data_IF_659453379203
#
_entry.id   IF_659453379203
#
_cell.length_a   1.000
_cell.length_b   1.000
_cell.length_c   1.000
_cell.angle_alpha   90.00
_cell.angle_beta   90.00
_cell.angle_gamma   90.00
#
_symmetry.space_group_name_H-M   'P 1'
#
loop_
_entity.id
_entity.type
_entity.pdbx_description
1 polymer ?
#
# COMPACT_ATOMS: atom_id res chain seq x y z
N UNK A 1 -7.46 0.23 32.90
CA UNK A 1 -6.99 -1.03 32.29
C UNK A 1 -6.00 -1.50 31.25
N UNK A 2 -4.98 -0.45 31.06
CA UNK A 2 -4.04 -0.16 29.96
C UNK A 2 -3.13 -0.98 30.45
N UNK A 3 -2.70 -1.29 31.40
CA UNK A 3 -1.50 -1.65 32.33
C UNK A 3 -1.69 -3.10 32.25
N UNK A 4 -3.09 -3.45 32.01
CA UNK A 4 -3.32 -4.83 32.87
C UNK A 4 -2.60 -5.86 31.20
N UNK A 5 -2.25 -7.36 31.03
CA UNK A 5 -1.88 -8.12 29.98
C UNK A 5 -2.80 -7.84 29.19
N UNK A 6 -3.03 -8.12 27.61
CA UNK A 6 -3.94 -8.08 26.72
C UNK A 6 -4.86 -9.65 27.36
N UNK A 7 -4.56 -10.77 27.52
CA UNK A 7 -5.61 -11.66 27.69
C UNK A 7 -6.75 -11.24 28.91
N UNK A 8 -5.61 -10.58 30.16
CA UNK A 8 -7.04 -9.79 30.76
C UNK A 8 -7.87 -8.71 30.19
N UNK A 9 -7.53 -7.97 29.50
CA UNK A 9 -8.44 -7.20 29.09
C UNK A 9 -9.28 -7.62 28.07
N UNK A 10 -8.89 -8.36 27.70
CA UNK A 10 -10.09 -9.49 26.56
C UNK A 10 -11.04 -10.33 27.38
N UNK A 11 -10.43 -10.67 28.38
CA UNK A 11 -11.21 -11.43 29.25
C UNK A 11 -12.20 -10.26 30.15
N UNK A 12 -12.02 -9.29 30.08
CA UNK A 12 -12.79 -8.06 30.99
C UNK A 12 -13.88 -7.38 29.93
N UNK A 13 -13.74 -7.29 28.57
CA UNK A 13 -14.23 -6.89 27.50
C UNK A 13 -15.65 -7.83 27.01
N UNK A 14 -15.31 -9.61 26.89
CA UNK A 14 -15.83 -10.35 27.02
C UNK A 14 -17.36 -10.24 27.71
N UNK A 15 -16.32 -10.20 28.90
CA UNK A 15 -18.14 -10.28 30.38
C UNK A 15 -18.44 -9.12 29.81
N UNK A 16 -18.25 -7.72 30.03
CA UNK A 16 -18.98 -6.71 29.50
C UNK A 16 -19.77 -6.70 28.09
N UNK A 17 -19.62 -7.15 26.93
CA UNK A 17 -20.37 -7.51 26.40
C UNK A 17 -21.48 -8.45 26.37
N UNK A 18 -21.00 -9.60 26.83
CA UNK A 18 -22.19 -10.40 27.54
C UNK A 18 -23.16 -10.22 28.16
N UNK A 19 -22.68 -9.03 28.91
CA UNK A 19 -23.86 -7.99 29.24
C UNK A 19 -24.87 -6.85 28.50
N UNK A 20 -24.37 -7.50 27.30
CA UNK A 20 -24.99 -5.96 26.56
C UNK A 20 -26.44 -7.23 25.77
N UNK A 21 -27.17 -5.87 25.39
CA UNK A 21 -28.33 -6.98 24.30
C UNK A 21 -27.73 -7.47 23.35
N UNK A 22 -28.04 -8.51 22.85
CA UNK A 22 -27.62 -8.85 21.03
C UNK A 22 -28.11 -8.20 20.04
N UNK A 23 -28.51 -7.12 20.25
CA UNK A 23 -28.47 -5.99 19.07
C UNK A 23 -27.93 -4.92 19.15
N UNK A 24 -26.62 -5.02 20.19
CA UNK A 24 -25.79 -3.52 20.52
C UNK A 24 -24.68 -4.32 19.11
N UNK A 25 -24.71 -2.83 18.80
CA UNK A 25 -23.45 -2.87 17.47
C UNK A 25 -21.94 -3.19 18.01
N UNK A 26 -21.94 -4.17 18.59
CA UNK A 26 -20.13 -4.77 19.72
C UNK A 26 -20.39 -5.50 19.51
N UNK A 27 -19.02 -5.98 18.37
CA UNK A 27 -18.47 -7.35 18.56
C UNK A 27 -17.08 -7.56 19.07
N UNK A 28 -17.02 -8.61 19.56
CA UNK A 28 -15.35 -9.19 20.07
C UNK A 28 -14.66 -10.10 18.70
N UNK A 29 -14.05 -9.75 17.93
CA UNK A 29 -13.25 -10.51 17.09
C UNK A 29 -13.06 -11.88 17.81
N UNK A 30 -13.02 -13.21 17.15
CA UNK A 30 -12.70 -14.13 17.74
C UNK A 30 -10.83 -14.04 17.79
N UNK A 31 -10.27 -14.78 18.29
CA UNK A 31 -8.53 -14.72 18.14
C UNK A 31 -8.64 -16.43 17.21
N UNK A 32 -7.61 -16.07 15.96
CA UNK A 32 -7.32 -17.22 15.15
C UNK A 32 -6.64 -18.29 16.11
N UNK A 33 -7.22 -19.57 15.90
CA UNK A 33 -6.68 -20.77 16.19
C UNK A 33 -5.86 -20.96 15.39
N UNK A 34 -4.26 -21.34 15.90
CA UNK A 34 -3.32 -22.55 15.44
C UNK A 34 -2.77 -23.34 16.08
N UNK A 35 -2.04 -24.58 15.57
CA UNK A 35 -1.41 -25.70 16.43
C UNK A 35 0.26 -25.13 16.54
N UNK A 36 0.61 -24.29 15.16
CA UNK A 36 2.11 -24.62 15.46
C UNK A 36 1.89 -23.04 14.23
N UNK A 37 3.58 -22.68 14.32
CA UNK A 37 3.80 -21.15 13.39
C UNK A 37 3.36 -21.71 12.11
N UNK A 38 3.58 -22.99 11.09
CA UNK A 38 3.37 -23.36 9.74
C UNK A 38 1.77 -23.19 9.69
N UNK A 39 1.21 -23.66 10.56
CA UNK A 39 -0.81 -24.15 10.44
C UNK A 39 -0.81 -22.33 10.76
N UNK A 40 -0.06 -21.34 11.34
CA UNK A 40 -0.73 -19.97 10.84
C UNK A 40 0.07 -18.92 10.06
N UNK A 41 1.07 -19.41 9.13
CA UNK A 41 1.72 -19.12 8.20
C UNK A 41 0.63 -19.29 7.05
N UNK A 42 0.15 -20.78 6.58
CA UNK A 42 -1.12 -21.07 5.82
C UNK A 42 -2.51 -20.07 6.18
N UNK A 43 -3.01 -20.01 7.58
CA UNK A 43 -3.84 -18.69 7.53
C UNK A 43 -3.53 -17.72 7.07
N UNK A 44 -2.36 -17.35 7.37
CA UNK A 44 -1.92 -15.85 6.92
C UNK A 44 -2.06 -15.62 5.44
N UNK A 45 -1.77 -17.14 5.05
CA UNK A 45 -1.27 -16.98 3.03
C UNK A 45 -3.00 -16.63 2.92
N UNK A 46 -3.95 -17.05 3.23
CA UNK A 46 -5.45 -16.91 2.73
C UNK A 46 -5.88 -15.45 3.02
N UNK A 47 -5.44 -14.49 3.79
CA UNK A 47 -5.82 -13.34 4.32
C UNK A 47 -6.59 -12.24 3.19
N UNK A 48 -6.32 -12.75 2.01
CA UNK A 48 -6.88 -11.43 1.31
C UNK A 48 -8.35 -12.44 0.76
N UNK A 49 -8.46 -13.78 0.92
CA UNK A 49 -9.57 -13.75 0.78
C UNK A 49 -10.75 -13.25 1.85
N UNK A 50 -10.60 -12.81 2.92
CA UNK A 50 -10.97 -12.41 3.77
C UNK A 50 -10.98 -10.87 4.04
N UNK A 51 -10.37 -10.00 3.19
CA UNK A 51 -10.41 -9.01 2.86
C UNK A 51 -9.53 -8.34 3.42
N UNK A 52 -8.46 -8.73 4.33
CA UNK A 52 -7.60 -8.84 5.35
C UNK A 52 -6.07 -8.92 4.37
N UNK A 53 -4.94 -7.80 5.18
CA UNK A 53 -3.70 -7.70 4.65
C UNK A 53 -2.31 -8.78 5.53
N UNK A 54 -3.10 -9.40 5.88
CA UNK A 54 -2.34 -10.44 7.08
C UNK A 54 -2.57 -10.25 8.29
N UNK A 55 -1.98 -10.94 9.22
CA UNK A 55 -2.62 -11.32 10.85
C UNK A 55 -1.73 -10.09 11.80
N UNK A 56 -2.50 -10.02 12.81
CA UNK A 56 -1.71 -9.01 14.80
C UNK A 56 -1.74 -10.24 14.99
N UNK A 57 -0.28 -10.12 14.92
CA UNK A 57 0.17 -11.07 16.36
C UNK A 57 0.57 -10.01 17.40
N UNK A 58 -0.12 -10.59 18.79
CA UNK A 58 0.16 -9.96 20.09
C UNK A 58 0.62 -10.57 20.99
N UNK A 59 1.57 -10.41 21.70
CA UNK A 59 2.15 -11.25 23.06
C UNK A 59 0.78 -10.86 24.19
N UNK A 60 0.45 -11.99 24.66
CA UNK A 60 -0.58 -12.27 25.79
C UNK A 60 -0.26 -11.53 27.01
N UNK A 61 0.82 -11.87 27.38
CA UNK A 61 1.01 -10.43 29.38
C UNK A 61 1.19 -9.10 28.41
N UNK A 62 0.88 -8.73 27.36
CA UNK A 62 1.78 -7.12 26.70
C UNK A 62 0.63 -6.28 27.52
N UNK A 63 1.13 -5.07 28.12
CA UNK A 63 -0.22 -4.41 28.18
C UNK A 63 -0.30 -3.57 26.91
N UNK A 64 -1.32 -2.30 27.43
CA UNK A 64 -1.55 -1.36 26.16
C UNK A 64 -0.49 -0.22 26.02
N UNK A 65 0.09 -0.16 25.48
CA UNK A 65 0.92 0.76 25.40
C UNK A 65 0.68 2.21 24.67
N UNK A 66 1.30 3.18 25.50
CA UNK A 66 1.25 4.29 24.70
C UNK A 66 2.31 5.27 23.46
N UNK A 67 2.08 5.51 22.53
CA UNK A 67 2.97 5.43 21.61
C UNK A 67 3.27 4.08 20.86
N UNK A 68 4.65 4.60 19.63
CA UNK A 68 5.15 3.30 18.99
C UNK A 68 6.00 2.26 20.08
N UNK A 69 5.82 1.25 20.69
CA UNK A 69 6.72 0.80 21.03
C UNK A 69 6.66 -0.63 20.24
N UNK A 70 7.66 -1.10 19.79
CA UNK A 70 8.42 -2.70 19.59
C UNK A 70 8.49 -3.97 20.61
N UNK A 71 8.26 -4.77 20.05
CA UNK A 71 8.71 -5.82 20.90
C UNK A 71 7.07 -6.58 21.32
N UNK A 72 6.02 -5.96 21.53
CA UNK A 72 4.85 -6.55 21.91
C UNK A 72 4.08 -6.97 20.90
N UNK A 73 3.78 -6.45 19.83
CA UNK A 73 2.73 -6.18 18.55
C UNK A 73 3.24 -6.56 17.29
N UNK A 74 3.11 -7.12 16.55
CA UNK A 74 3.70 -7.16 15.15
C UNK A 74 2.64 -7.48 13.96
N UNK A 75 2.35 -7.03 12.90
CA UNK A 75 1.61 -6.76 11.82
C UNK A 75 2.83 -7.98 11.06
N UNK A 76 2.30 -9.23 10.77
CA UNK A 76 2.63 -10.20 9.81
C UNK A 76 1.39 -10.23 8.57
N UNK A 77 2.52 -8.82 7.62
CA UNK A 77 1.61 -8.87 6.79
C UNK A 77 1.80 -9.55 5.54
N UNK A 78 0.78 -9.87 4.33
CA UNK A 78 1.25 -10.57 3.30
C UNK A 78 1.94 -9.80 2.17
N UNK A 79 2.73 -10.11 1.41
CA UNK A 79 3.58 -9.04 0.28
C UNK A 79 2.86 -8.34 -0.29
N UNK A 80 2.76 -6.67 -0.82
CA UNK A 80 2.16 -6.05 -1.32
C UNK A 80 1.65 -6.66 -2.72
N UNK A 81 0.38 -6.21 -2.93
CA UNK A 81 0.64 -6.17 -4.56
C UNK A 81 1.39 -5.36 -5.54
N UNK A 82 1.92 -5.96 -6.48
CA UNK A 82 2.69 -5.10 -7.42
C UNK A 82 2.50 -4.87 -9.20
N UNK A 83 2.76 -3.23 -9.54
CA UNK A 83 2.30 -3.66 -11.28
C UNK A 83 3.41 -2.58 -11.76
N UNK A 84 4.21 -3.21 -12.69
CA UNK A 84 5.18 -1.95 -13.46
C UNK A 84 4.73 -1.31 -14.29
N UNK A 85 4.86 0.04 -13.73
CA UNK A 85 4.14 1.59 -14.23
C UNK A 85 5.26 2.65 -14.49
N UNK A 86 4.47 2.80 -16.03
CA UNK A 86 5.31 3.97 -16.46
C UNK A 86 5.30 5.63 -15.69
N UNK A 87 6.27 6.47 -16.15
CA UNK A 87 5.87 7.47 -15.22
C UNK A 87 5.58 8.77 -15.96
N UNK A 88 4.95 9.55 -16.14
CA UNK A 88 4.24 9.99 -16.80
C UNK A 88 4.29 12.09 -16.87
N UNK A 89 4.67 12.14 -15.30
CA UNK A 89 3.95 13.66 -14.62
C UNK A 89 5.27 13.36 -13.64
N UNK A 90 5.86 14.58 -13.16
CA UNK A 90 6.77 14.25 -11.83
C UNK A 90 6.24 15.95 -11.19
N UNK A 91 6.09 16.08 -10.07
CA UNK A 91 5.47 17.01 -8.86
C UNK A 91 7.05 17.40 -8.25
N UNK A 92 7.23 18.73 -8.18
CA UNK A 92 8.27 19.37 -6.61
C UNK A 92 7.50 18.78 -5.51
N UNK A 93 8.81 18.34 -4.77
CA UNK A 93 8.48 18.64 -3.55
C UNK A 93 8.24 19.56 -2.09
N UNK A 94 7.86 19.74 -1.21
CA UNK A 94 8.05 21.12 -0.30
C UNK A 94 8.89 20.80 0.60
N UNK A 95 9.31 21.91 1.12
CA UNK A 95 10.31 22.00 2.27
C UNK A 95 11.51 21.39 2.06
N UNK A 96 12.15 20.70 2.53
CA UNK A 96 13.59 20.52 2.57
C UNK A 96 13.97 19.94 1.17
N UNK A 97 12.72 19.06 0.03
CA UNK A 97 12.48 18.46 -0.87
C UNK A 97 12.00 19.28 -2.07
N UNK A 98 11.99 20.83 -1.34
CA UNK A 98 11.50 22.06 -2.62
C UNK A 98 12.25 21.62 -4.18
N UNK A 99 13.66 21.29 -3.62
CA UNK A 99 14.88 21.11 -5.09
C UNK A 99 14.78 19.74 -5.72
N UNK A 100 13.76 19.04 -5.36
CA UNK A 100 13.82 17.72 -5.49
C UNK A 100 12.22 17.35 -6.33
N UNK A 101 11.64 16.23 -7.67
CA UNK A 101 10.80 16.00 -7.99
C UNK A 101 10.44 14.55 -7.17
N UNK A 102 9.41 14.33 -6.51
CA UNK A 102 9.30 13.59 -5.02
C UNK A 102 7.25 13.19 -5.34
N UNK A 103 6.99 13.69 -6.02
CA UNK A 103 5.55 13.33 -6.20
C UNK A 103 5.50 12.82 -7.93
N UNK A 104 4.81 11.56 -8.05
CA UNK A 104 5.12 10.85 -9.46
C UNK A 104 3.66 10.47 -9.25
N UNK A 105 3.92 10.93 -10.92
CA UNK A 105 2.12 10.04 -11.45
C UNK A 105 2.33 8.91 -12.74
N UNK A 106 2.07 7.40 -12.52
CA UNK A 106 2.22 6.29 -13.11
C UNK A 106 1.08 6.00 -13.96
N UNK A 107 1.60 5.53 -14.85
CA UNK A 107 0.45 5.08 -15.97
C UNK A 107 0.51 3.50 -16.67
N UNK A 108 -0.03 2.90 -16.89
CA UNK A 108 -0.37 1.46 -17.66
C UNK A 108 -0.79 1.84 -18.86
N UNK A 109 -0.73 1.02 -19.60
CA UNK A 109 -1.25 0.61 -20.97
C UNK A 109 -2.48 0.42 -21.38
N UNK A 110 -3.26 0.60 -22.32
CA UNK A 110 -4.50 0.42 -23.19
C UNK A 110 -4.44 0.79 -24.32
N UNK A 111 -4.65 -0.34 -24.81
CA UNK A 111 -4.79 -0.50 -26.41
C UNK A 111 -3.75 0.70 -27.22
N UNK A 112 -2.57 0.60 -26.47
CA UNK A 112 -1.14 1.50 -27.27
C UNK A 112 -0.75 3.04 -26.66
N UNK A 113 -2.09 3.06 -25.87
CA UNK A 113 -1.99 4.82 -24.95
C UNK A 113 -1.82 4.33 -22.98
N UNK A 114 -1.24 5.61 -22.94
CA UNK A 114 -0.89 5.02 -21.31
C UNK A 114 -2.16 6.12 -21.03
N UNK A 115 -2.77 5.44 -19.37
CA UNK A 115 -4.05 5.87 -19.08
C UNK A 115 -3.05 6.10 -17.37
N UNK A 116 -3.12 7.10 -16.44
CA UNK A 116 -3.41 7.43 -15.47
C UNK A 116 -4.05 6.37 -14.81
N UNK A 117 -3.26 6.12 -13.13
CA UNK A 117 -3.72 5.49 -12.49
C UNK A 117 -3.57 5.78 -11.26
N UNK A 118 -2.17 6.19 -10.67
CA UNK A 118 -1.59 6.22 -9.46
C UNK A 118 -0.87 7.33 -9.60
N UNK A 119 -0.46 8.38 -8.18
CA UNK A 119 0.64 8.94 -7.80
C UNK A 119 1.25 8.19 -6.60
N UNK A 120 2.56 8.32 -6.55
CA UNK A 120 3.59 7.55 -5.98
C UNK A 120 4.41 8.38 -4.99
N UNK A 121 4.63 8.68 -4.12
CA UNK A 121 5.96 9.70 -3.23
C UNK A 121 6.56 9.27 -2.25
N UNK A 122 6.52 8.07 -1.90
CA UNK A 122 7.55 7.44 -1.61
C UNK A 122 8.14 5.60 -1.81
N UNK A 123 8.97 5.37 -1.34
CA UNK A 123 9.74 4.27 -1.55
C UNK A 123 11.36 3.97 -2.11
N UNK A 124 11.48 5.61 -2.94
CA UNK A 124 12.97 5.96 -3.42
C UNK A 124 14.21 5.87 -2.42
N UNK A 125 14.84 6.07 -1.90
CA UNK A 125 16.26 6.60 -1.48
C UNK A 125 16.28 8.01 -2.12
N UNK A 126 17.37 8.51 -1.22
CA UNK A 126 17.51 9.72 -1.38
C UNK A 126 18.58 9.97 -2.30
N UNK A 127 19.33 8.83 -3.06
CA UNK A 127 20.00 8.89 -3.94
C UNK A 127 19.27 8.89 -5.17
N UNK A 128 18.28 8.06 -5.81
CA UNK A 128 17.43 7.65 -6.11
C UNK A 128 16.47 9.03 -6.84
N UNK A 129 15.67 9.83 -5.39
CA UNK A 129 15.43 10.83 -5.94
C UNK A 129 16.27 11.68 -6.28
N UNK A 130 17.24 12.05 -6.50
CA UNK A 130 18.45 12.70 -6.93
C UNK A 130 18.59 12.56 -8.37
N UNK A 131 18.75 11.29 -8.70
CA UNK A 131 19.14 11.07 -9.77
C UNK A 131 17.76 11.21 -10.88
N UNK A 132 16.58 10.77 -10.46
CA UNK A 132 15.53 10.82 -11.04
C UNK A 132 15.13 12.30 -11.35
N UNK A 133 15.06 13.13 -10.54
CA UNK A 133 15.05 14.84 -10.23
C UNK A 133 16.08 15.28 -11.67
N UNK A 134 17.21 14.64 -11.55
CA UNK A 134 18.10 14.84 -12.56
C UNK A 134 17.42 15.06 -14.26
N UNK A 135 17.19 13.58 -14.14
CA UNK A 135 16.56 13.23 -14.86
C UNK A 135 15.03 14.05 -15.88
N UNK A 136 14.22 14.17 -14.73
CA UNK A 136 13.18 15.00 -15.30
C UNK A 136 13.65 16.23 -15.59
N UNK A 137 14.52 16.79 -15.16
CA UNK A 137 15.16 17.82 -15.73
C UNK A 137 15.18 18.30 -17.07
N UNK A 138 15.60 17.51 -17.65
CA UNK A 138 16.49 16.79 -18.98
C UNK A 138 15.25 16.12 -19.75
N UNK A 139 14.29 15.60 -19.28
CA UNK A 139 13.15 14.76 -20.17
C UNK A 139 11.80 15.70 -19.73
N UNK A 140 11.72 16.80 -19.60
CA UNK A 140 10.51 17.55 -19.32
C UNK A 140 10.44 17.81 -20.93
N UNK A 141 8.94 17.80 -21.00
CA UNK A 141 8.04 17.90 -22.15
C UNK A 141 7.83 19.27 -22.25
N UNK A 142 6.75 19.32 -21.31
CA UNK A 142 5.89 20.39 -20.64
C UNK A 142 5.51 20.67 -19.31
N UNK A 143 5.41 22.06 -18.90
CA UNK A 143 5.47 22.35 -17.57
C UNK A 143 4.10 22.95 -17.07
N UNK A 144 3.00 22.52 -16.29
CA UNK A 144 2.42 22.79 -15.57
C UNK A 144 2.85 23.00 -14.03
N UNK A 145 2.93 24.49 -14.18
CA UNK A 145 2.88 25.29 -12.77
C UNK A 145 4.45 24.31 -11.97
N UNK A 146 3.70 23.14 -10.82
CA UNK A 146 4.80 22.65 -10.57
C UNK A 146 5.40 21.26 -10.78
N UNK A 147 3.89 20.63 -11.50
CA UNK A 147 4.19 19.66 -12.22
C UNK A 147 4.82 19.42 -13.78
N UNK A 148 5.49 18.75 -14.07
CA UNK A 148 6.34 18.57 -15.15
C UNK A 148 5.55 16.90 -16.03
N UNK A 149 5.67 17.68 -17.07
CA UNK A 149 5.08 16.14 -17.56
C UNK A 149 6.70 15.70 -18.44
N UNK A 150 6.85 14.31 -18.70
CA UNK A 150 8.18 13.87 -19.07
C UNK A 150 7.54 12.90 -19.82
N UNK A 151 8.77 12.67 -20.82
CA UNK A 151 8.66 11.69 -21.47
C UNK A 151 8.79 10.37 -21.05
N UNK A 152 7.33 9.12 -21.25
CA UNK A 152 7.48 8.34 -20.75
C UNK A 152 8.16 6.97 -21.53
N UNK A 153 9.05 7.04 -20.26
CA UNK A 153 10.75 6.22 -20.49
C UNK A 153 10.63 5.48 -19.17
N UNK A 154 10.52 5.83 -18.02
CA UNK A 154 11.43 5.55 -17.20
C UNK A 154 10.21 4.78 -16.57
N UNK A 155 10.13 3.25 -16.16
CA UNK A 155 9.10 2.40 -15.25
C UNK A 155 9.83 1.82 -14.06
N UNK A 156 8.72 2.06 -13.37
CA UNK A 156 8.91 1.77 -11.69
C UNK A 156 7.94 0.30 -11.35
N UNK A 157 8.13 -0.01 -10.64
CA UNK A 157 7.08 -0.94 -9.89
C UNK A 157 6.26 -0.53 -8.71
N UNK A 158 5.51 -0.43 -8.54
CA UNK A 158 4.36 0.23 -7.98
C UNK A 158 3.76 -0.87 -7.16
N UNK A 159 4.41 -0.61 -5.69
CA UNK A 159 3.79 -1.74 -4.80
C UNK A 159 2.72 -1.07 -4.15
N UNK A 160 1.30 -2.05 -3.63
CA UNK A 160 0.27 -1.43 -2.97
C UNK A 160 -0.57 -2.01 -2.13
N UNK A 161 -0.99 -1.79 -0.88
CA UNK A 161 -2.19 -2.79 0.10
C UNK A 161 -3.24 -3.50 -0.57
N UNK A 162 -4.18 -2.73 -1.77
CA UNK A 162 -4.89 -2.90 -2.13
C UNK A 162 -5.49 -2.32 -3.24
N UNK A 163 -6.47 -2.22 -3.91
CA UNK A 163 -7.27 -1.67 -4.98
C UNK A 163 -8.88 -1.53 -4.24
N UNK A 164 -9.82 -0.50 -5.39
CA UNK A 164 -10.82 -0.73 -5.14
C UNK A 164 -11.34 -0.07 -6.19
N UNK A 165 -12.21 0.25 -7.17
CA UNK A 165 -13.32 0.68 -7.95
C UNK A 165 -13.33 2.28 -7.69
N UNK A 166 -12.40 3.32 -8.63
CA UNK A 166 -13.11 4.58 -8.55
C UNK A 166 -13.63 5.42 -9.92
N UNK A 167 -14.45 6.33 -9.87
CA UNK A 167 -15.14 6.70 -10.95
C UNK A 167 -14.26 8.22 -11.17
N UNK A 168 -13.66 8.56 -9.66
CA UNK A 168 -12.45 9.53 -10.38
C UNK A 168 -11.56 9.72 -11.07
N UNK A 169 -11.19 8.22 -10.93
CA UNK A 169 -9.51 7.70 -11.71
C UNK A 169 -9.77 7.60 -12.95
N UNK A 170 -8.99 7.85 -14.09
CA UNK A 170 -9.38 7.74 -15.60
C UNK A 170 -9.57 5.81 -15.97
N UNK A 171 -8.33 5.45 -14.76
CA UNK A 171 -8.60 3.76 -15.24
C UNK A 171 -9.68 2.95 -14.31
N UNK A 172 -10.35 3.55 -13.70
CA UNK A 172 -11.36 3.18 -12.97
C UNK A 172 -11.05 2.62 -12.02
N UNK A 173 -9.70 2.97 -11.49
CA UNK A 173 -9.20 2.05 -10.23
C UNK A 173 -8.61 3.16 -9.37
N UNK A 174 -8.48 2.77 -8.15
CA UNK A 174 -7.59 3.38 -6.99
C UNK A 174 -6.66 2.40 -6.35
N UNK A 175 -5.55 2.86 -5.68
CA UNK A 175 -4.61 2.05 -5.32
C UNK A 175 -4.58 2.33 -3.64
N UNK A 176 -4.73 1.55 -2.88
CA UNK A 176 -4.47 2.10 -1.15
C UNK A 176 -3.19 1.86 -1.11
N UNK A 177 -2.67 2.88 -0.38
CA UNK A 177 -1.02 3.20 0.00
C UNK A 177 -0.06 2.77 -1.03
N UNK A 178 -0.18 3.31 -2.71
CA UNK A 178 0.69 3.17 -3.59
C UNK A 178 2.20 3.94 -3.21
N UNK A 179 3.39 3.19 -3.62
CA UNK A 179 4.45 3.47 -2.98
C UNK A 179 5.59 2.99 -4.49
N UNK A 180 6.55 3.32 -4.53
CA UNK A 180 7.65 3.09 -5.75
C UNK A 180 8.64 1.89 -4.64
N UNK A 181 8.50 0.72 -5.17
CA UNK A 181 9.28 -0.57 -4.60
C UNK A 181 10.54 -0.49 -5.17
N UNK A 182 11.01 -0.31 -6.44
CA UNK A 182 11.69 -0.51 -7.18
C UNK A 182 11.70 0.28 -8.34
N UNK A 183 12.83 0.74 -8.74
CA UNK A 183 13.01 1.18 -10.23
C UNK A 183 13.39 0.54 -11.29
N UNK A 184 12.47 0.07 -12.15
CA UNK A 184 12.94 -0.93 -13.04
C UNK A 184 13.29 -0.09 -14.26
N UNK A 185 14.82 -0.02 -14.20
CA UNK A 185 16.11 0.39 -15.63
C UNK A 185 16.68 -0.62 -16.28
N UNK A 186 16.07 -1.60 -16.20
CA UNK A 186 16.07 -2.86 -16.75
C UNK A 186 15.08 -3.29 -17.79
N UNK A 187 13.93 -2.63 -17.48
CA UNK A 187 12.81 -2.82 -18.40
C UNK A 187 12.10 -1.43 -19.37
N UNK A 188 11.80 -1.70 -20.48
CA UNK A 188 11.45 -0.82 -21.15
C UNK A 188 10.15 -0.57 -21.19
N UNK A 189 9.94 0.48 -21.41
CA UNK A 189 8.42 1.22 -20.94
C UNK A 189 7.40 0.36 -22.10
N UNK A 190 7.31 -0.28 -22.67
CA UNK A 190 6.25 -1.00 -24.07
C UNK A 190 6.25 -2.15 -23.04
N UNK A 191 7.14 -2.92 -22.35
CA UNK A 191 6.95 -4.29 -21.14
C UNK A 191 6.23 -3.75 -19.81
N UNK A 192 5.91 -2.30 -19.61
CA UNK A 192 5.03 -1.99 -18.72
C UNK A 192 3.24 -2.55 -18.35
N UNK A 193 3.14 -3.03 -17.32
CA UNK A 193 1.53 -3.63 -16.71
C UNK A 193 0.59 -2.22 -17.54
N UNK A 194 -0.31 -3.23 -17.75
CA UNK A 194 -2.02 -3.26 -18.66
C UNK A 194 -2.72 -2.77 -17.32
N UNK A 195 -4.06 -2.19 -18.17
CA UNK A 195 -5.04 -1.74 -17.57
C UNK A 195 -5.97 -2.74 -17.20
N UNK A 196 -6.19 -3.73 -18.53
CA UNK A 196 -6.24 -5.29 -18.27
C UNK A 196 -5.72 -5.89 -16.72
N UNK A 197 -4.44 -6.01 -16.79
CA UNK A 197 -3.81 -6.44 -15.54
C UNK A 197 -4.21 -5.51 -14.12
N UNK A 198 -4.51 -4.61 -14.14
CA UNK A 198 -5.10 -3.59 -13.16
C UNK A 198 -6.51 -3.97 -12.60
N UNK A 199 -7.03 -4.50 -13.62
CA UNK A 199 -8.32 -4.59 -13.67
C UNK A 199 -8.83 -6.18 -13.24
N UNK A 200 -8.25 -7.12 -13.53
CA UNK A 200 -7.68 -8.64 -13.36
C UNK A 200 -7.63 -8.63 -11.67
N UNK A 201 -6.86 -7.88 -11.28
CA UNK A 201 -6.46 -7.66 -9.92
C UNK A 201 -7.28 -7.21 -9.28
N UNK A 202 -8.09 -6.39 -9.92
CA UNK A 202 -9.37 -5.31 -8.72
C UNK A 202 -10.74 -6.54 -8.94
N UNK A 203 -10.61 -7.21 -9.74
CA UNK A 203 -11.76 -8.83 -9.58
C UNK A 203 -11.46 -9.35 -8.74
N UNK A 204 -10.06 -9.87 -8.38
CA UNK A 204 -9.15 -11.02 -7.60
C UNK A 204 -9.79 -10.39 -6.10
N UNK A 205 -9.16 -8.98 -6.33
CA UNK A 205 -8.69 -8.79 -4.50
C UNK A 205 -9.51 -7.07 -4.40
N UNK A 206 -10.31 -6.76 -5.00
CA UNK A 206 -10.93 -5.47 -4.60
C UNK A 206 -12.16 -5.26 -4.32
#
# INVERSE_FOLDING_TARGET
IRALPFDARRARLARLLAELPPEAPLVLPPLVAFEDWEALAATRATARDHAAEGLMLKRADSPYHVGRKRGDWWKWKLDPLVIDAVMIYAQAGHGRRANLFTDFTFAVWDGGALVPFTKAYSGLTDAEFRRITAWVRRNTQQRFGPVRQVTPHQVFEIAFEGLHESPRHKSGVELRFPRMSRWREDKPPEEAGTLAELKAMLAAYG
#
